data_IF_145681297229
#
_entry.id   IF_145681297229
#
_cell.length_a   1.000
_cell.length_b   1.000
_cell.length_c   1.000
_cell.angle_alpha   90.00
_cell.angle_beta   90.00
_cell.angle_gamma   90.00
#
_symmetry.space_group_name_H-M   'P 1'
#
loop_
_entity.id
_entity.type
_entity.pdbx_description
1 polymer ?
#
# COMPACT_ATOMS: atom_id res chain seq x y z
N UNK A 1 3.32 70.66 -12.97
CA UNK A 1 3.71 70.12 -13.90
C UNK A 1 3.36 68.35 -13.16
N UNK A 2 2.77 68.34 -12.43
CA UNK A 2 2.61 66.81 -11.67
C UNK A 2 1.74 65.62 -12.28
N UNK A 3 0.82 66.10 -13.26
CA UNK A 3 0.04 65.00 -13.19
C UNK A 3 0.37 64.49 -14.08
N UNK A 4 1.38 63.89 -15.30
CA UNK A 4 1.71 62.88 -16.04
C UNK A 4 2.64 62.44 -15.60
N UNK A 5 3.48 62.64 -14.65
CA UNK A 5 4.08 61.36 -14.16
C UNK A 5 3.21 60.53 -13.09
N UNK A 6 2.19 61.23 -12.48
CA UNK A 6 1.59 60.58 -11.52
C UNK A 6 0.57 59.30 -12.21
N UNK A 7 0.13 59.47 -13.44
CA UNK A 7 -0.53 58.80 -14.09
C UNK A 7 0.58 57.43 -14.76
N UNK A 8 1.73 57.99 -14.93
CA UNK A 8 2.69 56.76 -15.42
C UNK A 8 2.94 55.95 -14.14
N UNK A 9 3.25 56.24 -13.28
CA UNK A 9 3.67 55.49 -12.57
C UNK A 9 2.51 54.65 -11.57
N UNK A 10 0.84 55.08 -12.13
CA UNK A 10 -0.07 54.37 -11.56
C UNK A 10 -0.16 53.27 -12.83
N UNK A 11 0.08 53.69 -14.03
CA UNK A 11 -0.05 52.75 -14.78
C UNK A 11 0.95 51.71 -15.04
N UNK A 12 2.38 51.60 -14.32
CA UNK A 12 3.14 50.71 -14.31
C UNK A 12 3.21 50.18 -13.12
N UNK A 13 2.38 50.58 -12.17
CA UNK A 13 2.23 49.52 -10.67
C UNK A 13 0.95 48.71 -11.46
N UNK A 14 0.10 48.98 -12.12
CA UNK A 14 -1.14 48.36 -12.52
C UNK A 14 -0.81 47.24 -13.44
N UNK A 15 0.23 47.34 -14.25
CA UNK A 15 0.86 46.57 -15.09
C UNK A 15 2.14 45.45 -14.03
N UNK A 16 2.44 45.87 -13.15
CA UNK A 16 3.06 44.86 -12.21
C UNK A 16 2.07 44.09 -11.40
N UNK A 17 1.35 44.87 -10.92
CA UNK A 17 -0.20 44.00 -9.98
C UNK A 17 -0.48 43.04 -10.69
N UNK A 18 -1.19 43.59 -11.98
CA UNK A 18 -1.18 42.12 -13.39
C UNK A 18 -0.19 41.19 -13.05
N UNK A 19 1.33 41.05 -13.77
CA UNK A 19 2.36 40.59 -14.05
C UNK A 19 2.19 39.74 -13.09
N UNK A 20 2.34 39.57 -11.25
CA UNK A 20 2.40 39.55 -10.36
C UNK A 20 1.23 38.21 -9.48
N UNK A 21 -0.15 38.95 -10.66
CA UNK A 21 -1.18 38.02 -10.41
C UNK A 21 -1.51 36.79 -11.48
N UNK A 22 -0.74 37.18 -13.11
CA UNK A 22 -0.17 35.74 -13.83
C UNK A 22 0.97 34.94 -13.24
N UNK A 23 1.48 35.76 -12.64
CA UNK A 23 2.34 34.50 -11.85
C UNK A 23 2.04 33.87 -11.28
N UNK A 24 1.38 34.02 -9.97
CA UNK A 24 0.86 33.86 -8.91
C UNK A 24 -0.69 32.35 -9.59
N UNK A 25 -1.44 33.02 -10.52
CA UNK A 25 -1.94 31.79 -11.14
C UNK A 25 -1.55 31.08 -12.30
N UNK A 26 0.01 31.31 -12.44
CA UNK A 26 0.94 30.42 -12.96
C UNK A 26 1.25 29.15 -12.32
N UNK A 27 1.75 29.70 -10.74
CA UNK A 27 2.11 28.94 -9.49
C UNK A 27 1.27 27.83 -9.59
N UNK A 28 -0.09 28.67 -9.23
CA UNK A 28 -1.18 27.77 -8.49
C UNK A 28 -1.33 26.56 -9.47
N UNK A 29 -1.30 26.86 -11.02
CA UNK A 29 -1.72 25.86 -11.84
C UNK A 29 -0.50 24.76 -12.05
N UNK A 30 0.74 25.39 -12.09
CA UNK A 30 1.52 24.14 -11.89
C UNK A 30 1.45 23.36 -10.51
N UNK A 31 1.31 23.95 -9.55
CA UNK A 31 1.18 23.44 -8.17
C UNK A 31 0.08 21.97 -7.89
N UNK A 32 -1.58 22.94 -8.64
CA UNK A 32 -2.17 21.99 -8.58
C UNK A 32 -1.87 20.70 -9.85
N UNK A 33 -1.58 21.19 -10.84
CA UNK A 33 -1.08 19.65 -11.68
C UNK A 33 -0.11 18.71 -11.07
N UNK A 34 1.07 19.13 -10.56
CA UNK A 34 1.87 18.55 -9.59
C UNK A 34 1.46 17.49 -8.75
N UNK A 35 0.34 18.27 -7.77
CA UNK A 35 -0.39 16.93 -6.85
C UNK A 35 -0.80 16.25 -7.24
N UNK A 36 -1.73 17.09 -8.82
CA UNK A 36 -2.35 15.53 -9.29
C UNK A 36 -1.77 14.36 -10.06
N UNK A 37 -0.90 14.69 -10.27
CA UNK A 37 0.00 13.95 -11.25
C UNK A 37 1.03 13.20 -10.01
N UNK A 38 1.70 13.51 -9.21
CA UNK A 38 2.26 12.73 -8.17
C UNK A 38 1.54 12.36 -6.56
N UNK A 39 0.66 12.61 -6.38
CA UNK A 39 0.04 12.64 -4.74
C UNK A 39 -1.27 11.57 -5.44
N UNK A 40 -2.17 12.37 -6.29
CA UNK A 40 -3.81 11.84 -6.37
C UNK A 40 -3.65 10.89 -6.79
N UNK A 41 -2.72 10.86 -8.30
CA UNK A 41 -3.06 9.46 -9.25
C UNK A 41 -2.78 8.45 -9.03
N UNK A 42 -1.23 8.59 -7.81
CA UNK A 42 -0.69 7.02 -7.53
C UNK A 42 -1.78 6.82 -6.37
N UNK A 43 -2.23 7.55 -5.31
CA UNK A 43 -3.38 7.48 -4.26
C UNK A 43 -4.64 6.64 -4.88
N UNK A 44 -5.25 6.95 -5.87
CA UNK A 44 -6.35 6.60 -6.53
C UNK A 44 -5.72 5.21 -7.18
N UNK A 45 -4.61 4.96 -7.83
CA UNK A 45 -4.44 3.37 -8.58
C UNK A 45 -4.12 2.34 -7.06
N UNK A 46 -3.86 3.05 -5.88
CA UNK A 46 -3.31 2.07 -4.67
C UNK A 46 -4.49 1.93 -4.28
N UNK A 47 -5.95 2.66 -3.86
CA UNK A 47 -6.94 2.75 -3.70
C UNK A 47 -8.21 1.90 -4.21
N UNK A 48 -7.94 1.99 -5.44
CA UNK A 48 -8.25 0.80 -6.32
C UNK A 48 -8.26 -0.73 -5.97
N UNK A 49 -6.42 -0.54 -5.93
CA UNK A 49 -6.32 -1.93 -5.81
C UNK A 49 -6.02 -2.67 -4.60
N UNK A 50 -6.06 -2.31 -3.30
CA UNK A 50 -6.51 -2.15 -1.99
C UNK A 50 -7.72 -2.39 -2.41
N UNK A 51 -8.70 -1.97 -2.79
CA UNK A 51 -10.15 -2.12 -2.84
C UNK A 51 -10.47 -3.96 -3.65
N UNK A 52 -10.04 -4.08 -4.82
CA UNK A 52 -9.97 -5.81 -5.63
C UNK A 52 -9.43 -6.54 -4.39
N UNK A 53 -8.15 -5.96 -3.78
CA UNK A 53 -7.31 -7.20 -2.94
C UNK A 53 -8.41 -7.84 -1.56
N UNK A 54 -8.99 -6.37 -1.15
CA UNK A 54 -10.38 -6.69 0.33
C UNK A 54 -10.87 -7.63 -0.34
N UNK A 55 -11.35 -7.40 -1.68
CA UNK A 55 -12.69 -8.50 -1.93
C UNK A 55 -11.75 -9.62 -2.85
N UNK A 56 -10.59 -9.66 -3.09
CA UNK A 56 -10.19 -11.11 -3.34
C UNK A 56 -9.91 -11.48 -2.23
N UNK A 57 -9.38 -11.32 -1.12
CA UNK A 57 -9.11 -11.89 0.22
C UNK A 57 -9.86 -12.15 0.54
N UNK A 58 -10.89 -11.40 0.94
CA UNK A 58 -12.22 -11.99 1.34
C UNK A 58 -12.94 -12.80 1.14
N UNK A 59 -13.13 -13.12 -0.63
CA UNK A 59 -13.34 -14.20 -1.64
C UNK A 59 -12.68 -15.51 -0.98
N UNK A 60 -11.69 -15.55 -1.13
CA UNK A 60 -10.58 -16.39 -0.88
C UNK A 60 -10.47 -17.14 0.25
N UNK A 61 -10.46 -16.11 1.65
CA UNK A 61 -10.94 -16.76 3.02
C UNK A 61 -11.95 -17.12 3.06
N UNK A 62 -13.38 -16.67 2.38
CA UNK A 62 -14.95 -17.45 2.66
C UNK A 62 -14.86 -18.81 1.84
N UNK A 63 -14.15 -18.80 0.73
CA UNK A 63 -13.80 -20.26 0.32
C UNK A 63 -13.17 -21.20 0.83
N UNK A 64 -11.91 -20.80 1.55
CA UNK A 64 -11.30 -21.82 2.59
C UNK A 64 -11.95 -22.46 3.65
N UNK A 65 -12.80 -21.19 4.02
CA UNK A 65 -13.43 -21.69 5.59
C UNK A 65 -14.49 -22.49 5.30
N UNK A 66 -15.27 -22.25 3.91
CA UNK A 66 -16.15 -23.32 3.25
C UNK A 66 -15.89 -24.29 3.40
N UNK A 67 -14.77 -24.89 2.93
CA UNK A 67 -14.15 -25.99 2.68
C UNK A 67 -13.74 -26.59 3.88
N UNK A 68 -12.67 -25.67 4.36
CA UNK A 68 -12.44 -26.99 5.87
C UNK A 68 -14.36 -27.17 6.70
N UNK A 69 -14.90 -26.01 6.64
CA UNK A 69 -16.51 -26.92 7.44
C UNK A 69 -16.99 -27.43 6.44
N UNK A 70 -17.06 -28.26 4.96
CA UNK A 70 -17.05 -29.07 4.89
C UNK A 70 -16.50 -30.48 4.86
N UNK A 71 -15.03 -30.31 5.25
CA UNK A 71 -14.25 -31.52 5.39
C UNK A 71 -14.39 -32.07 6.88
N UNK A 72 -15.14 -30.89 7.87
CA UNK A 72 -15.13 -30.92 9.09
C UNK A 72 -16.07 -32.68 8.94
N UNK A 73 -17.61 -31.37 8.39
CA UNK A 73 -18.83 -32.20 8.34
C UNK A 73 -18.81 -33.49 7.88
N UNK A 74 -17.47 -33.94 6.32
CA UNK A 74 -17.75 -35.07 5.86
C UNK A 74 -16.99 -36.53 6.92
N UNK A 75 -15.87 -35.50 7.67
CA UNK A 75 -15.17 -36.39 8.69
C UNK A 75 -16.88 -36.40 9.79
N UNK A 76 -17.36 -36.34 10.06
CA UNK A 76 -18.25 -35.68 11.27
C UNK A 76 -19.57 -36.77 10.75
N UNK A 77 -19.38 -37.44 9.13
CA UNK A 77 -20.54 -38.24 8.97
C UNK A 77 -20.16 -39.62 9.93
N UNK A 78 -18.89 -40.39 9.82
CA UNK A 78 -18.06 -41.25 11.01
C UNK A 78 -17.39 -41.10 11.93
N UNK A 79 -17.06 -40.04 12.69
CA UNK A 79 -17.34 -40.06 13.57
C UNK A 79 -17.92 -38.44 14.39
N UNK A 80 -18.21 -38.57 16.09
CA UNK A 80 -18.76 -37.85 16.56
C UNK A 80 -18.15 -36.49 16.52
N UNK A 81 -18.91 -35.13 16.26
CA UNK A 81 -18.79 -33.59 16.03
C UNK A 81 -17.38 -33.52 16.60
N UNK A 82 -17.32 -33.20 17.26
CA UNK A 82 -16.06 -33.11 18.88
C UNK A 82 -14.74 -34.28 18.08
N UNK A 83 -14.46 -35.35 17.99
CA UNK A 83 -13.48 -35.67 17.24
C UNK A 83 -13.31 -35.43 16.14
N UNK A 84 -13.99 -35.08 14.89
CA UNK A 84 -13.96 -34.64 13.54
C UNK A 84 -13.17 -33.40 13.90
N UNK A 85 -13.68 -32.20 14.76
CA UNK A 85 -12.91 -30.88 15.26
C UNK A 85 -11.61 -31.17 15.57
N UNK A 86 -11.61 -32.47 16.81
CA UNK A 86 -10.13 -32.48 17.09
C UNK A 86 -9.11 -33.06 15.96
N UNK A 87 -9.48 -33.57 14.77
CA UNK A 87 -8.73 -34.72 13.84
C UNK A 87 -8.54 -33.12 12.83
N UNK A 88 -9.30 -32.32 12.59
CA UNK A 88 -9.04 -31.70 11.60
C UNK A 88 -8.51 -30.19 12.33
N UNK A 89 -8.48 -29.86 13.77
CA UNK A 89 -7.44 -29.24 14.24
C UNK A 89 -6.32 -29.46 14.34
N UNK A 90 -5.91 -30.67 14.69
CA UNK A 90 -4.44 -31.46 14.91
C UNK A 90 -3.59 -31.31 13.49
N UNK A 91 -4.07 -31.28 11.99
CA UNK A 91 -4.20 -31.52 10.81
C UNK A 91 -3.37 -30.09 10.60
N UNK A 92 -4.27 -28.72 10.87
CA UNK A 92 -4.23 -27.45 10.53
C UNK A 92 -2.89 -26.91 11.78
N UNK A 93 -3.06 -27.88 12.63
CA UNK A 93 -1.88 -27.28 13.77
C UNK A 93 -0.71 -27.85 12.97
N UNK A 94 -0.13 -29.04 12.45
CA UNK A 94 0.92 -29.57 11.74
C UNK A 94 1.16 -29.05 10.58
N UNK A 95 0.31 -28.45 10.11
CA UNK A 95 0.51 -28.17 8.16
C UNK A 95 0.98 -26.77 8.44
N UNK A 96 0.41 -25.73 9.58
CA UNK A 96 0.92 -24.90 10.08
C UNK A 96 2.03 -24.64 10.57
N UNK A 97 2.47 -25.59 11.34
CA UNK A 97 3.80 -25.80 11.96
C UNK A 97 5.40 -26.10 10.42
N UNK A 98 4.67 -26.64 9.96
CA UNK A 98 5.39 -27.16 8.59
C UNK A 98 5.50 -25.63 7.79
N UNK A 99 4.64 -24.98 8.08
CA UNK A 99 4.97 -23.51 6.82
C UNK A 99 5.69 -22.59 7.60
N UNK A 100 5.43 -22.82 8.90
CA UNK A 100 6.60 -21.59 9.89
C UNK A 100 7.88 -22.48 9.99
N UNK A 101 7.90 -23.58 10.17
CA UNK A 101 9.42 -24.20 9.97
C UNK A 101 10.01 -23.89 8.75
N UNK A 102 9.38 -23.94 7.22
CA UNK A 102 9.69 -23.77 6.42
C UNK A 102 10.50 -22.38 6.17
N UNK A 103 9.08 -21.05 6.56
CA UNK A 103 9.38 -19.66 6.28
C UNK A 103 10.52 -19.00 7.30
N UNK A 104 10.11 -19.87 8.51
CA UNK A 104 11.22 -19.24 9.22
C UNK A 104 13.03 -19.90 9.18
N UNK A 105 13.17 -21.03 8.68
CA UNK A 105 14.30 -21.61 8.14
C UNK A 105 15.00 -20.88 7.08
N UNK A 106 14.33 -19.92 6.19
CA UNK A 106 14.88 -19.07 4.99
C UNK A 106 15.55 -17.70 5.90
N UNK A 107 16.85 -17.77 6.06
CA UNK A 107 17.18 -16.68 6.92
C UNK A 107 17.10 -14.92 6.10
N UNK A 108 16.14 -14.51 6.44
CA UNK A 108 15.78 -13.15 5.92
C UNK A 108 16.98 -12.05 5.59
N UNK A 109 17.97 -12.75 4.91
CA UNK A 109 19.41 -11.78 4.63
C UNK A 109 18.68 -10.38 3.77
N UNK A 110 18.43 -9.40 4.75
CA UNK A 110 18.28 -8.21 3.94
C UNK A 110 19.83 -7.59 2.82
N UNK A 111 19.82 -7.77 1.51
CA UNK A 111 20.56 -7.36 0.43
C UNK A 111 20.97 -5.83 0.77
N UNK A 112 21.45 -5.68 2.00
CA UNK A 112 21.84 -3.83 2.45
C UNK A 112 23.30 -4.44 2.22
N UNK A 113 23.95 -3.30 1.99
CA UNK A 113 25.31 -3.09 1.49
C UNK A 113 26.39 -3.25 2.80
N UNK A 114 25.59 -3.08 4.17
CA UNK A 114 26.20 -3.37 5.39
C UNK A 114 26.28 -4.93 6.13
N UNK A 115 25.04 -5.48 5.26
CA UNK A 115 24.96 -6.86 5.47
C UNK A 115 25.75 -8.09 4.95
N UNK A 116 26.34 -7.35 3.66
CA UNK A 116 27.01 -8.00 3.14
C UNK A 116 28.81 -7.85 3.39
N UNK A 117 29.11 -7.09 3.85
CA UNK A 117 30.08 -7.10 4.62
C UNK A 117 30.05 -7.89 5.74
N UNK A 118 29.44 -7.92 6.94
CA UNK A 118 29.37 -8.67 7.57
C UNK A 118 29.63 -10.35 7.44
N UNK A 119 28.78 -10.80 6.29
CA UNK A 119 28.97 -12.10 6.24
C UNK A 119 30.64 -12.52 5.77
N UNK A 120 31.29 -11.57 4.86
CA UNK A 120 32.32 -11.50 4.52
C UNK A 120 33.49 -11.41 5.58
N UNK A 121 33.76 -10.99 6.89
CA UNK A 121 34.65 -11.16 7.70
C UNK A 121 33.75 -11.90 9.65
N UNK A 122 32.73 -12.46 8.89
CA UNK A 122 32.09 -13.56 9.68
C UNK A 122 33.22 -14.80 9.34
N UNK A 123 33.47 -15.21 8.29
CA UNK A 123 33.94 -16.26 7.92
C UNK A 123 35.32 -16.39 7.53
N UNK A 124 35.91 -16.51 8.87
CA UNK A 124 37.19 -17.01 9.56
C UNK A 124 37.12 -18.12 10.31
#
# INVERSE_FOLDING_TARGET
MDTAADIEEETIASEFARTIKYIDLYLQQKTDLFLQHYVFEPADFLLRRIMYLSIIVTLLAAGIITLVVGVILLIALFVPLFAALLITGAIMSGTGAIIAYVLLSHKIVLKTPIATEMIHNGKS
#
